data_IF_849217355767
#
_entry.id   IF_849217355767
#
_cell.length_a   1.000
_cell.length_b   1.000
_cell.length_c   1.000
_cell.angle_alpha   90.00
_cell.angle_beta   90.00
_cell.angle_gamma   90.00
#
_symmetry.space_group_name_H-M   'P 1'
#
loop_
_entity.id
_entity.type
_entity.pdbx_description
1 polymer ?
#
# COMPACT_ATOMS: atom_id res chain seq x y z
N UNK A 1 29.25 12.90 -17.85
CA UNK A 1 28.06 12.18 -18.25
C UNK A 1 27.26 11.84 -16.91
N UNK A 2 26.32 12.13 -17.20
CA UNK A 2 25.16 11.75 -15.59
C UNK A 2 24.60 10.18 -16.12
N UNK A 3 25.31 9.60 -15.02
CA UNK A 3 24.79 7.58 -14.91
C UNK A 3 23.14 7.86 -14.30
N UNK A 4 22.52 8.18 -15.35
CA UNK A 4 20.99 7.96 -14.57
C UNK A 4 20.41 6.69 -13.77
N UNK A 5 20.62 7.17 -12.40
CA UNK A 5 21.10 5.73 -11.66
C UNK A 5 19.23 4.84 -11.35
N UNK A 6 18.42 5.60 -12.41
CA UNK A 6 17.30 4.91 -12.67
C UNK A 6 17.46 3.97 -13.81
N UNK A 7 18.11 4.56 -14.97
CA UNK A 7 17.90 3.53 -16.11
C UNK A 7 18.50 2.63 -16.01
N UNK A 8 19.96 2.28 -14.46
CA UNK A 8 20.76 1.20 -14.32
C UNK A 8 20.01 0.46 -13.19
N UNK A 9 19.37 1.06 -12.78
CA UNK A 9 17.90 0.29 -11.76
C UNK A 9 17.17 -0.38 -12.71
N UNK A 10 16.39 0.19 -14.15
CA UNK A 10 15.71 -0.61 -14.86
C UNK A 10 16.36 -1.40 -15.46
N UNK A 11 17.64 -1.63 -15.93
CA UNK A 11 18.27 -2.65 -17.06
C UNK A 11 18.56 -3.64 -16.03
N UNK A 12 18.96 -3.37 -14.66
CA UNK A 12 19.24 -4.59 -13.53
C UNK A 12 17.77 -5.51 -13.03
N UNK A 13 17.20 -5.12 -12.73
CA UNK A 13 15.57 -5.12 -12.69
C UNK A 13 14.73 -5.92 -14.22
N UNK A 14 15.35 -5.52 -15.75
CA UNK A 14 14.99 -6.17 -16.75
C UNK A 14 15.88 -7.47 -17.02
N UNK A 15 17.27 -7.50 -16.56
CA UNK A 15 18.15 -8.57 -16.51
C UNK A 15 17.15 -9.79 -15.62
N UNK A 16 17.09 -9.52 -14.19
CA UNK A 16 17.03 -10.65 -13.52
C UNK A 16 15.41 -10.52 -13.72
N UNK A 17 14.28 -10.27 -14.03
CA UNK A 17 13.29 -10.56 -13.83
C UNK A 17 13.02 -11.58 -15.74
N UNK A 18 13.69 -10.89 -16.78
CA UNK A 18 13.85 -12.45 -17.96
C UNK A 18 14.89 -13.78 -18.10
N UNK A 19 15.91 -13.39 -16.77
CA UNK A 19 16.28 -14.58 -16.42
C UNK A 19 15.70 -15.48 -15.39
N UNK A 20 14.75 -14.62 -14.91
CA UNK A 20 14.57 -15.39 -13.64
C UNK A 20 12.89 -16.43 -14.43
N UNK A 21 12.30 -15.63 -15.61
CA UNK A 21 11.11 -16.23 -15.95
C UNK A 21 11.72 -17.27 -17.07
N UNK A 22 13.22 -17.00 -17.35
CA UNK A 22 13.38 -17.90 -18.69
C UNK A 22 13.87 -19.36 -17.86
N UNK A 23 14.44 -19.01 -16.42
CA UNK A 23 14.92 -20.14 -15.85
C UNK A 23 13.63 -21.14 -15.29
N UNK A 24 12.75 -20.60 -14.83
CA UNK A 24 11.53 -21.13 -14.65
C UNK A 24 9.96 -21.39 -15.67
N UNK A 25 10.84 -21.83 -17.06
CA UNK A 25 10.82 -21.79 -18.53
C UNK A 25 9.18 -21.00 -18.70
N UNK A 26 8.75 -19.75 -18.16
CA UNK A 26 7.87 -19.25 -17.72
C UNK A 26 7.83 -17.64 -18.51
N UNK A 27 8.99 -17.61 -19.64
CA UNK A 27 8.85 -16.44 -20.32
C UNK A 27 8.03 -16.09 -21.22
N UNK A 28 7.68 -17.25 -22.43
CA UNK A 28 7.24 -17.67 -23.17
C UNK A 28 5.84 -18.74 -23.13
N UNK A 29 5.91 -19.55 -22.21
CA UNK A 29 5.18 -20.24 -21.75
C UNK A 29 4.76 -20.01 -20.91
N UNK A 30 3.23 -20.70 -20.68
CA UNK A 30 2.70 -20.54 -18.97
C UNK A 30 3.09 -21.86 -18.24
N UNK A 31 3.37 -21.14 -16.87
CA UNK A 31 3.89 -21.81 -16.33
C UNK A 31 3.16 -23.27 -15.92
N UNK A 32 3.62 -24.38 -15.39
CA UNK A 32 2.95 -25.47 -15.12
C UNK A 32 2.33 -24.84 -13.26
N UNK A 33 3.29 -24.48 -12.81
CA UNK A 33 3.16 -23.52 -11.11
C UNK A 33 3.09 -22.04 -11.32
N UNK A 34 2.22 -22.06 -10.79
CA UNK A 34 1.87 -20.33 -10.17
C UNK A 34 2.90 -20.06 -8.94
N UNK A 35 3.65 -19.14 -8.95
CA UNK A 35 4.38 -18.26 -7.71
C UNK A 35 4.85 -17.23 -7.89
N UNK A 36 4.82 -16.54 -6.77
CA UNK A 36 4.61 -14.44 -6.68
C UNK A 36 5.97 -14.46 -7.17
N UNK A 37 6.88 -15.08 -7.13
CA UNK A 37 8.03 -14.24 -8.12
C UNK A 37 7.75 -14.54 -9.48
N UNK A 38 6.50 -15.16 -10.15
CA UNK A 38 6.61 -15.03 -11.67
C UNK A 38 6.00 -13.75 -12.07
N UNK A 39 4.72 -13.65 -11.06
CA UNK A 39 3.84 -12.55 -10.80
C UNK A 39 4.37 -11.13 -10.75
N UNK A 40 5.22 -11.26 -9.83
CA UNK A 40 6.26 -10.16 -9.73
C UNK A 40 6.99 -9.49 -10.61
N UNK A 41 7.38 -10.52 -11.43
CA UNK A 41 8.72 -10.49 -12.79
C UNK A 41 7.65 -10.31 -13.88
N UNK A 42 6.58 -10.85 -14.07
CA UNK A 42 5.44 -10.27 -15.09
C UNK A 42 5.21 -8.47 -14.94
N UNK A 43 4.49 -8.06 -13.67
CA UNK A 43 4.41 -7.25 -13.55
C UNK A 43 5.37 -6.21 -13.90
N UNK A 44 6.67 -6.29 -13.43
CA UNK A 44 8.24 -5.70 -13.55
C UNK A 44 8.47 -5.29 -15.20
N UNK A 45 8.19 -6.47 -15.88
CA UNK A 45 8.92 -6.54 -17.45
C UNK A 45 7.80 -6.20 -18.14
N UNK A 46 6.58 -5.97 -17.69
CA UNK A 46 5.42 -5.36 -18.68
C UNK A 46 5.12 -3.85 -18.44
N UNK A 47 5.55 -3.32 -17.18
CA UNK A 47 5.99 -1.80 -16.76
C UNK A 47 7.47 -1.29 -17.31
N UNK A 48 8.51 -2.08 -17.19
CA UNK A 48 9.89 -1.68 -17.93
C UNK A 48 9.78 -1.80 -19.66
N UNK A 49 9.24 -2.79 -20.16
CA UNK A 49 8.74 -2.76 -21.58
C UNK A 49 7.81 -1.47 -22.02
N UNK A 50 6.84 -1.14 -21.37
CA UNK A 50 6.33 0.31 -21.50
C UNK A 50 7.31 1.53 -21.37
N UNK A 51 7.54 1.42 -20.25
CA UNK A 51 8.86 2.52 -20.20
C UNK A 51 10.07 2.74 -21.02
N UNK A 52 10.36 1.68 -22.30
CA UNK A 52 11.44 1.53 -22.71
C UNK A 52 10.76 1.97 -24.29
N UNK A 53 9.23 1.90 -24.21
CA UNK A 53 8.47 1.79 -26.12
C UNK A 53 8.30 0.82 -26.19
N UNK A 54 8.62 -0.59 -25.80
CA UNK A 54 8.18 -1.78 -26.53
C UNK A 54 6.76 -2.20 -26.06
N UNK A 55 6.06 -1.43 -26.78
CA UNK A 55 4.67 -1.79 -26.40
C UNK A 55 4.30 -3.71 -26.78
N UNK A 56 4.74 -4.38 -28.10
CA UNK A 56 4.49 -5.81 -28.06
C UNK A 56 5.35 -6.22 -26.80
N UNK A 57 6.19 -6.52 -26.48
CA UNK A 57 6.59 -6.60 -25.02
C UNK A 57 5.43 -6.70 -23.80
N UNK A 58 5.29 -5.46 -24.00
CA UNK A 58 4.62 -4.65 -22.61
C UNK A 58 3.20 -5.78 -22.68
N UNK A 59 2.37 -5.50 -23.26
CA UNK A 59 1.46 -5.94 -24.21
C UNK A 59 1.07 -7.79 -23.50
N UNK A 60 2.18 -8.47 -23.77
CA UNK A 60 2.16 -9.60 -23.59
C UNK A 60 2.76 -10.22 -22.21
N UNK A 61 3.05 -9.45 -21.35
CA UNK A 61 3.71 -9.65 -20.01
C UNK A 61 2.27 -9.24 -19.13
N UNK A 62 1.34 -7.88 -19.93
CA UNK A 62 0.10 -7.85 -18.69
C UNK A 62 -0.79 -8.96 -19.23
N UNK A 63 -1.01 -9.36 -20.63
CA UNK A 63 -1.61 -10.82 -21.26
C UNK A 63 -1.24 -12.18 -19.66
N UNK A 64 0.29 -12.41 -19.93
CA UNK A 64 0.29 -13.20 -19.07
C UNK A 64 -0.43 -13.17 -17.61
N UNK A 65 -0.10 -11.89 -16.53
CA UNK A 65 -0.91 -11.36 -15.80
C UNK A 65 -1.75 -11.66 -15.07
N UNK A 66 -2.93 -11.11 -16.39
CA UNK A 66 -4.49 -11.74 -16.41
C UNK A 66 -4.85 -12.95 -16.53
N UNK A 67 -3.91 -13.92 -17.31
CA UNK A 67 -4.43 -15.48 -17.12
C UNK A 67 -4.49 -16.19 -15.66
N UNK A 68 -2.87 -15.24 -14.94
CA UNK A 68 -2.41 -16.47 -13.56
C UNK A 68 -3.03 -15.12 -12.38
N UNK A 69 -3.12 -14.26 -11.98
CA UNK A 69 -3.48 -12.93 -11.38
C UNK A 69 -4.39 -13.51 -10.49
N UNK A 70 -5.53 -13.95 -11.16
CA UNK A 70 -6.75 -14.62 -10.69
C UNK A 70 -6.64 -15.92 -9.55
N UNK A 71 -5.60 -16.83 -9.91
CA UNK A 71 -5.32 -18.07 -9.40
C UNK A 71 -4.96 -18.02 -8.05
N UNK A 72 -3.68 -17.24 -8.00
CA UNK A 72 -2.86 -17.26 -6.93
C UNK A 72 -3.48 -16.28 -5.45
N UNK A 73 -4.66 -15.34 -5.77
CA UNK A 73 -5.19 -14.62 -4.68
C UNK A 73 -6.24 -15.33 -4.20
N UNK A 74 -7.38 -15.95 -5.38
CA UNK A 74 -8.31 -17.04 -4.93
C UNK A 74 -7.59 -17.77 -3.80
N UNK A 75 -6.76 -18.57 -4.20
CA UNK A 75 -6.39 -19.42 -3.42
C UNK A 75 -6.38 -19.57 -2.19
N UNK A 76 -5.32 -17.99 -1.67
CA UNK A 76 -4.83 -17.46 0.02
C UNK A 76 -6.34 -16.91 0.48
N UNK A 77 -7.11 -16.53 -0.21
CA UNK A 77 -7.68 -15.97 0.61
C UNK A 77 -9.07 -17.07 0.72
N UNK A 78 -9.26 -18.44 -0.08
CA UNK A 78 -9.73 -19.84 0.34
C UNK A 78 -9.05 -20.32 1.39
N UNK A 79 -7.54 -19.97 2.09
CA UNK A 79 -7.47 -21.12 3.30
C UNK A 79 -7.48 -19.91 4.37
N UNK A 80 -8.49 -18.64 4.32
CA UNK A 80 -8.73 -18.25 5.43
C UNK A 80 -9.81 -18.54 6.07
N UNK A 81 -10.61 -18.50 7.24
CA UNK A 81 -12.11 -18.51 7.92
C UNK A 81 -12.33 -17.86 7.17
N UNK A 82 -14.00 -17.78 7.33
CA UNK A 82 -15.25 -16.74 6.89
C UNK A 82 -15.21 -15.31 7.76
N UNK A 83 -14.89 -15.78 9.28
CA UNK A 83 -13.95 -14.29 9.73
C UNK A 83 -13.08 -13.41 9.11
N UNK A 84 -11.87 -14.18 9.02
CA UNK A 84 -10.83 -13.81 8.09
C UNK A 84 -10.81 -13.26 7.24
N UNK A 85 -11.66 -13.56 6.34
CA UNK A 85 -12.18 -13.03 5.44
C UNK A 85 -12.61 -11.35 5.21
N UNK A 86 -13.38 -11.54 6.50
CA UNK A 86 -13.93 -10.12 6.61
C UNK A 86 -13.36 -9.26 7.54
N UNK A 87 -12.27 -9.36 7.54
CA UNK A 87 -10.77 -8.35 8.07
C UNK A 87 -10.66 -7.10 6.93
N UNK A 88 -11.20 -6.00 7.41
CA UNK A 88 -11.09 -4.97 6.49
C UNK A 88 -9.66 -4.09 6.08
N UNK A 89 -8.34 -4.77 6.52
CA UNK A 89 -7.20 -4.46 5.78
C UNK A 89 -7.44 -5.50 4.89
N UNK A 90 -7.98 -6.97 4.76
CA UNK A 90 -7.48 -8.04 3.96
C UNK A 90 -7.95 -7.91 3.07
N UNK A 91 -9.82 -7.07 3.19
CA UNK A 91 -10.53 -6.37 2.17
C UNK A 91 -9.52 -5.23 1.18
N UNK A 92 -9.05 -4.45 2.49
CA UNK A 92 -8.63 -3.39 1.51
C UNK A 92 -7.51 -4.46 0.13
N UNK A 93 -6.54 -5.08 0.76
CA UNK A 93 -5.54 -5.30 -0.07
C UNK A 93 -5.74 -5.99 -0.81
N UNK A 94 -7.17 -7.35 -0.96
CA UNK A 94 -8.16 -7.37 -2.04
C UNK A 94 -8.52 -6.92 -2.85
N UNK A 95 -9.21 -5.62 -2.49
CA UNK A 95 -9.53 -4.36 -3.72
C UNK A 95 -8.26 -4.04 -4.36
N UNK A 96 -7.12 -3.76 -3.71
CA UNK A 96 -5.70 -3.24 -4.31
C UNK A 96 -5.61 -4.35 -5.13
N UNK A 97 -5.49 -5.07 -5.65
CA UNK A 97 -4.80 -6.33 -6.26
C UNK A 97 -6.06 -6.76 -7.36
N UNK A 98 -7.16 -6.33 -7.04
CA UNK A 98 -8.47 -6.69 -7.87
C UNK A 98 -8.27 -5.34 -9.09
N UNK A 99 -8.03 -4.16 -8.45
CA UNK A 99 -7.51 -2.88 -8.86
C UNK A 99 -5.90 -3.19 -9.80
N UNK A 100 -5.47 -3.84 -9.44
CA UNK A 100 -4.14 -3.62 -10.32
C UNK A 100 -4.49 -4.78 -11.50
N UNK A 101 -5.29 -5.69 -11.05
CA UNK A 101 -5.45 -6.79 -12.23
C UNK A 101 -6.36 -5.94 -13.52
N UNK A 102 -7.36 -5.07 -12.67
CA UNK A 102 -8.13 -4.43 -13.76
C UNK A 102 -7.59 -3.24 -15.03
N UNK A 103 -6.42 -2.88 -13.72
CA UNK A 103 -5.39 -2.04 -15.34
C UNK A 103 -4.74 -3.23 -16.04
N UNK A 104 -4.09 -4.10 -15.95
CA UNK A 104 -3.35 -5.40 -16.68
C UNK A 104 -4.59 -5.56 -17.65
N UNK A 105 -5.84 -5.85 -17.37
CA UNK A 105 -6.48 -5.95 -18.01
C UNK A 105 -6.68 -4.86 -19.27
N UNK A 106 -7.25 -3.54 -18.47
CA UNK A 106 -6.89 -2.49 -19.68
C UNK A 106 -5.80 -2.02 -20.31
N UNK A 107 -4.49 -2.62 -19.88
CA UNK A 107 -3.43 -1.93 -20.67
C UNK A 107 -3.15 -2.88 -21.88
N UNK A 108 -3.92 -4.84 -21.22
CA UNK A 108 -3.28 -5.52 -22.11
C UNK A 108 -4.27 -5.42 -23.18
N UNK A 109 -5.64 -4.83 -23.57
CA UNK A 109 -6.76 -4.93 -24.27
C UNK A 109 -7.42 -6.01 -24.52
N UNK A 110 -7.52 -6.56 -23.23
CA UNK A 110 -7.83 -8.39 -24.00
C UNK A 110 -9.44 -8.27 -23.71
N UNK A 111 -9.79 -8.33 -22.51
CA UNK A 111 -11.34 -8.20 -21.69
C UNK A 111 -11.76 -6.82 -20.97
N UNK A 112 -12.28 -5.92 -21.56
CA UNK A 112 -12.29 -4.07 -21.38
C UNK A 112 -14.08 -4.93 -20.10
N UNK A 113 -14.43 -6.02 -20.22
CA UNK A 113 -15.53 -6.10 -19.62
C UNK A 113 -15.18 -6.65 -18.02
N UNK A 114 -13.80 -7.27 -18.48
CA UNK A 114 -13.40 -8.06 -17.16
C UNK A 114 -12.69 -6.97 -16.29
N UNK A 115 -11.81 -6.38 -16.87
CA UNK A 115 -11.46 -4.92 -16.58
C UNK A 115 -12.56 -4.32 -15.35
N UNK A 116 -14.02 -3.86 -16.06
CA UNK A 116 -14.44 -3.02 -15.27
C UNK A 116 -15.25 -3.98 -14.40
N UNK A 117 -15.63 -5.74 -14.52
CA UNK A 117 -15.96 -6.08 -13.24
C UNK A 117 -15.07 -5.91 -12.10
N UNK A 118 -13.78 -6.16 -12.61
CA UNK A 118 -12.89 -6.11 -11.36
C UNK A 118 -12.70 -4.91 -10.64
N UNK A 119 -12.93 -3.92 -10.98
CA UNK A 119 -12.93 -2.39 -10.78
C UNK A 119 -14.40 -2.33 -9.74
N UNK A 120 -15.22 -2.87 -10.27
CA UNK A 120 -16.91 -2.93 -9.27
C UNK A 120 -16.12 -3.78 -8.07
N UNK A 121 -15.47 -5.05 -8.00
CA UNK A 121 -14.80 -5.47 -6.99
C UNK A 121 -14.00 -4.89 -6.14
N UNK A 122 -13.16 -4.31 -7.07
CA UNK A 122 -12.37 -3.26 -5.94
C UNK A 122 -12.93 -1.99 -5.11
N UNK A 123 -13.86 -1.48 -5.80
CA UNK A 123 -14.36 -0.61 -5.03
C UNK A 123 -15.66 -1.38 -3.81
N UNK A 124 -16.44 -2.86 -4.16
CA UNK A 124 -16.67 -3.39 -2.96
C UNK A 124 -15.80 -3.07 -1.79
N UNK A 125 -14.84 -4.25 -1.88
CA UNK A 125 -13.89 -4.75 -1.28
C UNK A 125 -13.22 -3.75 -0.70
N UNK A 126 -12.56 -2.19 -1.33
CA UNK A 126 -12.45 -1.14 -0.16
C UNK A 126 -13.19 -0.50 0.48
N UNK A 127 -14.97 -1.02 0.30
CA UNK A 127 -15.76 -0.08 1.19
C UNK A 127 -15.31 -0.45 2.43
N UNK A 128 -15.41 0.86 3.34
CA UNK A 128 -14.91 0.88 4.53
C UNK A 128 -16.44 1.15 5.78
N UNK A 129 -16.78 0.30 7.01
CA UNK A 129 -17.69 0.48 7.64
C UNK A 129 -17.69 1.51 8.41
N UNK A 130 -18.44 2.33 9.04
CA UNK A 130 -18.67 3.85 9.64
C UNK A 130 -17.51 3.53 11.39
N UNK A 131 -17.98 1.87 11.61
CA UNK A 131 -17.05 1.67 12.77
C UNK A 131 -15.76 1.13 12.75
N UNK A 132 -15.81 0.60 11.54
CA UNK A 132 -14.50 0.34 11.03
C UNK A 132 -13.47 2.13 11.08
N UNK A 133 -13.97 2.63 9.82
CA UNK A 133 -13.87 4.15 9.83
C UNK A 133 -13.37 4.69 11.90
N UNK A 134 -14.47 4.56 12.62
CA UNK A 134 -14.43 5.42 14.26
C UNK A 134 -13.60 4.52 15.02
N UNK A 135 -13.15 3.38 14.22
CA UNK A 135 -12.01 2.35 14.86
C UNK A 135 -10.77 2.89 14.38
N UNK A 136 -10.75 3.01 13.39
CA UNK A 136 -9.19 3.24 13.22
C UNK A 136 -8.82 4.81 13.22
N UNK A 137 -9.63 5.69 13.33
CA UNK A 137 -9.61 7.37 13.65
C UNK A 137 -9.16 6.77 15.65
N UNK A 138 -10.01 6.30 16.17
CA UNK A 138 -9.72 6.01 17.76
C UNK A 138 -7.79 5.89 18.04
N UNK A 139 -7.71 4.13 16.62
CA UNK A 139 -6.36 3.99 17.09
C UNK A 139 -5.71 4.91 16.17
N UNK A 140 -5.58 6.49 15.86
CA UNK A 140 -4.75 6.64 14.87
C UNK A 140 -4.35 5.87 13.69
N UNK A 141 -4.45 4.81 13.30
CA UNK A 141 -4.85 4.05 12.60
C UNK A 141 -4.96 4.52 10.49
N UNK A 142 -4.79 5.79 10.51
CA UNK A 142 -5.32 6.75 9.19
C UNK A 142 -4.73 6.26 7.94
N UNK A 143 -3.63 5.43 7.83
CA UNK A 143 -3.57 4.57 7.00
C UNK A 143 -4.22 3.80 6.05
N UNK A 144 -5.03 2.75 7.12
CA UNK A 144 -5.71 1.75 6.46
C UNK A 144 -7.18 2.73 5.79
N UNK A 145 -7.37 3.77 6.19
CA UNK A 145 -8.78 4.51 6.32
C UNK A 145 -8.29 5.13 4.48
N UNK A 146 -7.19 5.47 4.88
CA UNK A 146 -6.37 6.78 3.18
C UNK A 146 -6.26 5.31 2.45
N UNK A 147 -6.08 3.99 2.54
CA UNK A 147 -5.70 3.15 1.99
C UNK A 147 -7.13 2.95 1.54
N UNK A 148 -7.78 2.07 1.85
CA UNK A 148 -9.08 2.08 1.23
C UNK A 148 -10.07 3.09 0.81
N UNK A 149 -10.19 4.42 1.16
CA UNK A 149 -10.43 5.66 0.45
C UNK A 149 -9.79 5.64 -0.85
N UNK A 150 -8.37 5.90 -1.21
CA UNK A 150 -7.76 5.74 -2.18
C UNK A 150 -7.91 4.65 -2.99
N UNK A 151 -7.81 3.18 -3.05
CA UNK A 151 -8.32 2.30 -3.76
C UNK A 151 -9.55 1.94 -4.55
N UNK A 152 -10.20 2.23 -3.58
CA UNK A 152 -11.85 2.35 -3.63
C UNK A 152 -11.96 3.61 -4.50
N UNK A 153 -11.62 4.90 -4.11
CA UNK A 153 -11.58 6.19 -5.14
C UNK A 153 -11.08 6.01 -6.54
N UNK A 154 -10.12 5.19 -6.52
CA UNK A 154 -9.45 5.15 -7.60
C UNK A 154 -10.46 3.97 -8.65
N UNK A 155 -10.95 3.18 -7.80
CA UNK A 155 -11.71 1.73 -8.62
C UNK A 155 -12.92 2.46 -9.28
N UNK A 156 -13.50 3.52 -8.27
CA UNK A 156 -14.55 4.47 -8.80
C UNK A 156 -14.75 5.12 -9.92
N UNK A 157 -13.68 6.11 -10.26
CA UNK A 157 -13.33 7.10 -11.00
C UNK A 157 -12.78 6.15 -12.39
N UNK A 158 -12.40 4.81 -12.20
CA UNK A 158 -12.52 3.94 -13.53
C UNK A 158 -13.89 3.14 -14.10
N UNK A 159 -15.03 3.48 -12.95
CA UNK A 159 -16.23 3.46 -13.63
C UNK A 159 -17.06 4.50 -13.59
N UNK A 160 -16.44 5.39 -14.01
CA UNK A 160 -16.91 6.56 -14.13
C UNK A 160 -18.03 7.37 -13.31
N UNK A 161 -17.73 6.61 -11.86
CA UNK A 161 -18.44 7.42 -10.80
C UNK A 161 -17.82 8.61 -10.24
N UNK A 162 -17.42 9.51 -10.93
CA UNK A 162 -16.66 10.83 -10.72
C UNK A 162 -17.02 11.81 -8.95
N UNK A 163 -18.24 11.76 -8.78
CA UNK A 163 -18.63 12.32 -8.02
C UNK A 163 -17.94 11.64 -6.15
N UNK A 164 -18.29 10.82 -6.42
CA UNK A 164 -17.90 9.90 -5.09
C UNK A 164 -16.61 9.56 -5.23
N UNK A 165 -15.70 8.98 -6.21
CA UNK A 165 -14.59 9.31 -6.39
C UNK A 165 -14.14 10.28 -5.56
N UNK A 166 -13.85 11.72 -6.04
CA UNK A 166 -13.27 13.15 -5.66
C UNK A 166 -13.86 12.75 -4.58
N UNK A 167 -14.78 12.66 -3.87
CA UNK A 167 -15.27 12.75 -1.99
C UNK A 167 -14.88 11.99 -1.57
N UNK A 168 -13.83 10.89 -1.81
CA UNK A 168 -13.10 10.11 -0.93
C UNK A 168 -11.48 10.50 -1.33
N UNK A 169 -10.99 10.40 -2.76
CA UNK A 169 -9.88 10.63 -2.81
C UNK A 169 -9.45 12.33 -2.17
N UNK A 170 -10.26 13.18 -2.13
CA UNK A 170 -10.15 15.02 -1.14
C UNK A 170 -9.88 14.09 -0.08
N UNK A 171 -10.40 13.14 0.90
CA UNK A 171 -10.20 12.79 2.16
C UNK A 171 -9.07 12.09 2.23
N UNK A 172 -8.56 11.23 1.12
CA UNK A 172 -7.22 10.92 1.23
C UNK A 172 -6.10 11.86 1.86
N UNK A 173 -6.12 12.80 1.76
CA UNK A 173 -5.02 13.82 1.25
C UNK A 173 -4.98 14.12 3.10
N UNK A 174 -5.85 14.46 3.72
CA UNK A 174 -6.78 14.87 4.93
C UNK A 174 -6.19 13.56 5.95
N UNK A 175 -6.67 12.50 5.86
CA UNK A 175 -5.96 11.05 6.59
C UNK A 175 -4.21 11.16 6.34
N UNK A 176 -3.91 11.25 4.94
CA UNK A 176 -2.25 10.96 5.38
C UNK A 176 -1.21 11.97 5.73
N UNK A 177 -2.11 13.61 5.96
CA UNK A 177 -1.48 14.61 6.91
C UNK A 177 -1.18 14.37 8.22
N UNK A 178 -2.70 13.29 8.43
CA UNK A 178 -2.78 13.28 9.95
C UNK A 178 -1.82 11.97 10.62
N UNK A 179 -1.21 11.13 9.23
CA UNK A 179 -0.50 10.06 9.98
C UNK A 179 1.15 10.44 9.81
N UNK A 180 1.13 11.45 9.01
CA UNK A 180 2.31 12.15 8.81
C UNK A 180 2.65 12.90 9.98
N UNK A 181 2.36 13.64 10.71
CA UNK A 181 2.38 14.28 11.77
C UNK A 181 2.22 13.39 12.90
N UNK A 182 2.14 12.20 13.29
CA UNK A 182 2.99 11.22 14.17
C UNK A 182 3.95 10.89 13.98
N UNK A 183 4.88 11.58 12.95
CA UNK A 183 5.44 10.80 12.88
C UNK A 183 6.68 9.57 12.21
N UNK A 184 5.79 9.42 11.56
CA UNK A 184 6.26 7.78 10.92
C UNK A 184 6.37 8.37 9.66
N UNK A 185 7.46 7.63 9.03
CA UNK A 185 7.73 7.80 7.80
C UNK A 185 7.06 7.41 6.98
N UNK A 186 6.77 8.21 5.41
CA UNK A 186 5.38 7.03 4.85
C UNK A 186 5.97 6.53 3.90
N UNK A 187 6.26 5.29 4.35
CA UNK A 187 6.39 4.05 3.38
C UNK A 187 5.78 3.92 2.42
N UNK A 188 4.50 4.12 2.53
CA UNK A 188 3.53 4.10 0.94
C UNK A 188 3.37 5.32 -0.19
N UNK A 189 5.14 5.80 -0.48
CA UNK A 189 4.88 7.02 -1.03
C UNK A 189 4.32 6.82 -2.33
N UNK A 190 3.79 5.73 -2.85
CA UNK A 190 2.96 5.50 -4.56
C UNK A 190 1.52 6.05 -4.00
N UNK A 191 1.41 5.64 -3.02
CA UNK A 191 -0.50 5.80 -2.31
C UNK A 191 -0.29 6.89 -2.46
N UNK A 192 0.65 8.12 -1.49
CA UNK A 192 0.95 9.43 -1.02
C UNK A 192 0.75 10.04 -2.12
N UNK A 193 1.54 9.86 -3.46
CA UNK A 193 1.55 10.62 -4.57
C UNK A 193 0.49 10.45 -5.72
N UNK A 194 -0.16 9.33 -5.70
CA UNK A 194 -1.68 9.43 -6.18
C UNK A 194 -2.74 10.13 -6.25
N UNK A 195 -3.02 10.07 -5.04
CA UNK A 195 -4.18 11.45 -5.49
C UNK A 195 -3.86 12.80 -5.97
N UNK A 196 -2.45 13.25 -6.38
CA UNK A 196 -1.74 14.19 -7.19
C UNK A 196 -2.33 14.12 -8.50
N UNK A 197 -2.53 12.89 -8.73
CA UNK A 197 -3.20 12.78 -10.46
C UNK A 197 -4.66 12.61 -10.33
N UNK A 198 -5.14 11.35 -9.48
CA UNK A 198 -6.81 11.15 -9.35
C UNK A 198 -7.46 12.31 -8.76
N UNK A 199 -7.35 13.02 -8.10
CA UNK A 199 -8.17 14.27 -7.76
C UNK A 199 -7.81 15.15 -8.31
N UNK A 200 -7.35 15.84 -9.86
CA UNK A 200 -7.89 16.66 -10.88
C UNK A 200 -8.33 16.20 -11.94
N UNK A 201 -8.34 14.78 -11.80
CA UNK A 201 -8.77 14.12 -13.12
C UNK A 201 -10.27 14.06 -12.99
N UNK A 202 -10.52 13.57 -11.52
CA UNK A 202 -12.02 13.67 -10.95
C UNK A 202 -12.65 15.44 -11.20
N UNK A 203 -11.92 16.42 -10.78
CA UNK A 203 -12.27 18.00 -11.04
C UNK A 203 -12.43 17.97 -12.65
N UNK A 204 -11.37 17.41 -13.63
CA UNK A 204 -11.95 17.98 -14.40
C UNK A 204 -13.11 16.76 -15.16
N UNK A 205 -13.24 16.13 -14.63
CA UNK A 205 -14.55 14.87 -15.36
C UNK A 205 -15.20 15.38 -15.24
N UNK A 206 -15.67 15.81 -13.96
CA UNK A 206 -16.69 16.64 -12.85
C UNK A 206 -17.40 17.93 -13.83
N UNK A 207 -16.15 18.84 -14.49
CA UNK A 207 -16.24 20.41 -14.65
C UNK A 207 -15.20 20.61 -16.05
N UNK A 208 -15.52 19.92 -17.11
CA UNK A 208 -14.29 19.75 -18.04
C UNK A 208 -14.33 21.11 -18.77
N UNK A 209 -13.44 22.39 -17.85
CA UNK A 209 -13.06 23.32 -18.17
C UNK A 209 -11.64 23.63 -18.60
N UNK A 210 -10.90 24.59 -19.72
CA UNK A 210 -10.15 25.07 -20.26
C UNK A 210 -9.11 25.12 -18.26
N UNK A 211 -9.65 25.67 -17.82
CA UNK A 211 -8.70 26.21 -16.41
C UNK A 211 -8.57 24.59 -15.62
N UNK A 212 -8.98 23.75 -15.58
CA UNK A 212 -9.13 22.60 -15.05
C UNK A 212 -8.55 21.64 -16.34
N UNK A 213 -8.35 21.50 -17.47
CA UNK A 213 -7.66 20.52 -17.96
C UNK A 213 -6.06 20.88 -18.28
N UNK A 214 -5.33 21.78 -18.01
CA UNK A 214 -4.01 21.60 -17.59
C UNK A 214 -3.79 21.06 -16.04
N UNK A 215 -4.38 21.11 -15.35
CA UNK A 215 -4.44 20.56 -13.90
C UNK A 215 -4.43 19.26 -13.55
N UNK A 216 -5.19 18.66 -14.39
CA UNK A 216 -6.01 17.37 -14.65
C UNK A 216 -4.54 16.60 -15.28
N UNK A 217 -3.84 17.40 -16.43
CA UNK A 217 -2.00 17.01 -16.92
C UNK A 217 -1.28 17.06 -16.24
N UNK A 218 -1.28 18.22 -15.31
CA UNK A 218 -0.27 18.69 -14.54
C UNK A 218 -0.20 17.32 -13.40
N UNK A 219 -1.01 16.67 -12.75
CA UNK A 219 -1.57 15.88 -11.70
C UNK A 219 -0.67 14.68 -12.22
N UNK A 220 -1.16 13.84 -13.42
CA UNK A 220 -0.60 12.95 -14.27
C UNK A 220 0.97 13.04 -14.24
N UNK A 221 1.73 13.83 -14.36
CA UNK A 221 3.20 14.45 -14.78
C UNK A 221 3.93 14.22 -13.37
N UNK A 222 3.23 15.40 -12.16
CA UNK A 222 3.76 15.41 -11.33
C UNK A 222 3.76 14.09 -10.54
N UNK A 223 2.73 13.33 -10.24
CA UNK A 223 2.91 12.12 -9.52
C UNK A 223 4.29 11.43 -9.78
N UNK A 224 4.04 10.96 -11.05
CA UNK A 224 5.53 10.05 -10.78
C UNK A 224 6.73 10.91 -10.89
N UNK A 225 7.14 12.33 -11.44
CA UNK A 225 7.99 13.41 -10.46
C UNK A 225 8.31 13.12 -9.14
N UNK A 226 6.80 12.88 -8.40
CA UNK A 226 6.57 13.14 -6.78
C UNK A 226 7.84 11.96 -6.36
N UNK A 227 7.70 11.05 -7.08
CA UNK A 227 8.52 9.29 -6.39
C UNK A 227 9.75 9.41 -6.68
N UNK A 228 10.91 9.46 -5.11
CA UNK A 228 12.21 9.75 -5.50
C UNK A 228 12.99 7.90 -5.45
N UNK A 229 12.48 7.20 -4.67
CA UNK A 229 13.33 6.04 -5.13
C UNK A 229 12.79 4.82 -6.29
N UNK A 230 14.10 4.35 -6.45
CA UNK A 230 14.00 3.64 -7.98
C UNK A 230 12.54 2.84 -7.98
N UNK A 231 12.77 2.32 -6.75
CA UNK A 231 11.55 0.91 -6.32
C UNK A 231 10.29 1.64 -7.18
N UNK A 232 9.52 2.70 -6.03
CA UNK A 232 8.72 2.94 -5.80
C UNK A 232 8.47 4.06 -7.28
N UNK A 233 9.19 4.92 -8.57
CA UNK A 233 9.17 4.85 -9.34
C UNK A 233 8.79 4.03 -10.23
N UNK A 234 9.37 2.77 -10.32
CA UNK A 234 9.41 1.55 -11.37
C UNK A 234 7.24 0.97 -10.85
N UNK A 235 7.10 0.86 -9.54
CA UNK A 235 5.70 0.56 -9.52
C UNK A 235 4.81 1.58 -9.72
N UNK A 236 5.51 2.81 -9.56
CA UNK A 236 4.26 3.66 -10.05
C UNK A 236 4.00 4.06 -11.73
N UNK A 237 5.22 3.90 -12.49
CA UNK A 237 4.85 3.73 -13.74
C UNK A 237 3.84 3.19 -14.16
N UNK A 238 3.12 2.10 -13.12
CA UNK A 238 1.99 0.68 -13.67
C UNK A 238 0.77 1.84 -13.66
N UNK A 239 0.62 2.87 -12.83
CA UNK A 239 -0.50 3.51 -13.11
C UNK A 239 -0.34 4.90 -13.80
N UNK A 240 0.64 5.25 -13.70
CA UNK A 240 1.16 6.42 -14.79
C UNK A 240 0.63 6.04 -16.42
N UNK A 241 1.03 4.65 -16.64
CA UNK A 241 1.10 4.38 -17.78
C UNK A 241 -0.77 4.06 -18.04
N UNK A 242 -1.17 3.48 -17.00
CA UNK A 242 -2.62 3.20 -16.87
C UNK A 242 -3.53 4.39 -17.20
N UNK A 243 -2.64 5.20 -16.24
CA UNK A 243 -3.75 6.69 -16.61
C UNK A 243 -3.31 7.69 -17.85
N UNK A 244 -2.53 7.15 -18.25
CA UNK A 244 -2.47 8.22 -19.75
C UNK A 244 -3.36 7.61 -21.00
N UNK A 245 -3.17 6.38 -21.09
CA UNK A 245 -3.97 4.95 -21.79
C UNK A 245 -5.29 5.26 -21.54
N UNK A 246 -6.09 4.91 -20.22
CA UNK A 246 -7.54 5.33 -19.62
C UNK A 246 -8.17 6.03 -20.22
N UNK A 247 -7.82 8.01 -19.40
CA UNK A 247 -7.66 8.36 -19.57
C UNK A 247 -6.74 9.69 -20.70
N UNK A 248 -6.83 9.04 -22.11
CA UNK A 248 -6.24 9.47 -23.11
C UNK A 248 -7.00 11.06 -23.56
N UNK A 249 -8.28 10.89 -23.59
CA UNK A 249 -9.23 11.62 -23.53
C UNK A 249 -8.92 12.88 -22.87
N UNK A 250 -8.00 13.00 -21.77
CA UNK A 250 -7.90 14.29 -21.08
C UNK A 250 -6.74 14.39 -21.37
N UNK A 251 -5.88 13.73 -21.26
CA UNK A 251 -4.46 13.42 -21.43
C UNK A 251 -3.99 14.10 -22.62
N UNK A 252 -4.16 14.05 -23.83
CA UNK A 252 -4.23 13.91 -25.60
C UNK A 252 -4.67 15.46 -25.74
N UNK A 253 -5.96 15.76 -25.16
CA UNK A 253 -6.91 16.92 -25.51
C UNK A 253 -6.05 18.21 -25.88
N UNK A 254 -6.37 19.11 -26.57
CA UNK A 254 -5.64 20.55 -26.74
C UNK A 254 -6.37 21.42 -25.90
N UNK A 255 -7.49 21.35 -26.46
CA UNK A 255 -8.67 22.14 -25.29
C UNK A 255 -9.63 21.29 -24.98
N UNK A 256 -10.58 21.94 -24.00
CA UNK A 256 -11.43 21.16 -23.11
C UNK A 256 -12.88 21.61 -24.42
N UNK A 257 -13.67 20.45 -24.02
CA UNK A 257 -14.95 20.24 -24.53
C UNK A 257 -15.56 21.91 -24.76
N UNK A 258 -16.45 22.39 -25.86
CA UNK A 258 -17.07 23.31 -25.96
C UNK A 258 -18.39 22.72 -25.12
N UNK A 259 -18.63 23.46 -23.91
CA UNK A 259 -19.88 22.89 -23.35
C UNK A 259 -20.72 23.61 -23.55
N UNK A 260 -22.06 22.84 -23.83
CA UNK A 260 -22.96 23.79 -24.29
C UNK A 260 -23.92 23.68 -23.00
N UNK A 261 -24.34 24.70 -22.34
CA UNK A 261 -24.79 25.48 -20.93
C UNK A 261 -25.06 24.36 -20.28
N UNK A 262 -24.68 23.57 -19.08
CA UNK A 262 -25.35 23.18 -18.40
C UNK A 262 -24.98 24.02 -17.34
N UNK A 263 -25.90 24.13 -16.23
CA UNK A 263 -25.95 24.79 -15.00
C UNK A 263 -25.06 24.55 -14.08
N UNK A 264 -23.83 25.62 -13.57
CA UNK A 264 -22.95 25.65 -12.86
C UNK A 264 -24.15 25.65 -11.33
N UNK A 265 -23.59 24.33 -10.46
CA UNK A 265 -23.96 24.04 -9.16
C UNK A 265 -23.27 22.89 -9.12
N UNK A 266 -21.68 23.50 -8.72
CA UNK A 266 -20.98 22.82 -7.55
C UNK A 266 -21.74 23.08 -6.31
N UNK A 267 -21.84 22.04 -5.47
CA UNK A 267 -22.28 22.00 -3.96
C UNK A 267 -20.81 21.75 -3.80
N UNK A 268 -20.47 22.91 -3.08
CA UNK A 268 -19.96 22.90 -1.92
C UNK A 268 -18.68 22.26 -1.50
N UNK A 269 -17.48 22.44 -0.76
CA UNK A 269 -16.52 21.51 -0.39
C UNK A 269 -16.59 20.24 1.07
N UNK A 270 -16.16 19.29 0.53
CA UNK A 270 -16.41 17.78 1.76
C UNK A 270 -16.62 18.83 2.76
N UNK A 271 -17.32 18.44 3.71
CA UNK A 271 -17.61 18.15 5.53
C UNK A 271 -16.84 18.78 5.75
N UNK A 272 -16.45 19.32 6.68
CA UNK A 272 -15.17 19.36 7.53
C UNK A 272 -15.98 18.04 8.81
N UNK A 273 -15.35 17.04 8.73
CA UNK A 273 -15.37 15.99 9.71
C UNK A 273 -15.29 16.56 11.23
N UNK A 274 -16.31 16.39 12.30
CA UNK A 274 -16.01 16.40 13.36
C UNK A 274 -15.75 15.06 13.99
N UNK A 275 -14.73 15.04 14.98
CA UNK A 275 -14.77 13.84 15.60
C UNK A 275 -15.07 14.43 17.17
N UNK A 276 -15.86 13.15 17.95
CA UNK A 276 -16.43 12.65 19.11
C UNK A 276 -15.27 12.52 19.92
N UNK A 277 -15.76 12.68 21.20
CA UNK A 277 -14.36 13.09 22.55
C UNK A 277 -14.52 11.76 23.04
N UNK A 278 -13.62 11.24 23.26
CA UNK A 278 -13.12 9.42 23.91
C UNK A 278 -13.30 9.31 25.01
N UNK A 279 -14.03 8.31 25.62
CA UNK A 279 -13.06 7.17 26.75
C UNK A 279 -13.49 5.96 26.86
N UNK A 280 -12.97 5.13 26.42
CA UNK A 280 -13.10 3.19 26.31
C UNK A 280 -11.87 2.82 26.75
N UNK A 281 -11.48 1.68 27.54
CA UNK A 281 -10.94 0.46 28.06
C UNK A 281 -10.46 -0.50 26.87
N UNK A 282 -9.30 -1.29 26.80
CA UNK A 282 -9.12 -1.94 25.33
C UNK A 282 -8.81 -3.47 25.93
N UNK A 283 -9.33 -4.49 25.99
CA UNK A 283 -8.70 -5.99 26.38
C UNK A 283 -8.19 -6.41 25.25
N UNK A 284 -7.13 -7.54 25.40
CA UNK A 284 -5.96 -8.25 24.26
C UNK A 284 -4.45 -8.20 24.83
N UNK A 285 -4.03 -8.86 24.16
CA UNK A 285 -2.26 -9.41 24.43
C UNK A 285 -1.48 -9.19 22.86
N UNK A 286 -0.05 -8.48 23.54
CA UNK A 286 0.45 -8.73 22.43
C UNK A 286 2.13 -9.94 22.50
N UNK A 287 1.98 -10.55 21.75
CA UNK A 287 2.99 -11.87 21.65
C UNK A 287 4.37 -10.91 20.50
N UNK A 288 5.46 -12.20 20.91
CA UNK A 288 6.43 -12.11 20.01
C UNK A 288 7.34 -12.88 20.06
N UNK A 289 6.97 -13.51 18.09
CA UNK A 289 7.62 -14.66 17.80
C UNK A 289 8.66 -14.28 16.60
N UNK A 290 9.40 -15.54 16.61
CA UNK A 290 10.00 -15.52 15.07
C UNK A 290 9.51 -16.77 14.09
N UNK A 291 9.86 -16.52 12.83
CA UNK A 291 9.21 -17.98 12.07
C UNK A 291 9.65 -18.57 11.13
N UNK A 292 10.30 -19.60 11.82
CA UNK A 292 11.01 -20.91 10.99
C UNK A 292 11.52 -21.81 11.78
N UNK A 293 10.22 -22.79 12.24
CA UNK A 293 9.98 -23.90 12.60
C UNK A 293 10.25 -24.46 13.87
N UNK A 294 10.83 -23.64 14.66
CA UNK A 294 10.77 -24.01 16.25
C UNK A 294 10.37 -22.68 17.34
N UNK A 295 9.62 -21.92 16.71
CA UNK A 295 9.47 -20.86 17.39
C UNK A 295 8.50 -20.68 18.81
N UNK A 296 8.79 -20.45 19.57
CA UNK A 296 8.39 -19.97 21.05
C UNK A 296 7.63 -18.80 20.86
N UNK A 297 6.35 -18.73 20.98
CA UNK A 297 5.16 -17.61 21.50
C UNK A 297 5.08 -16.84 22.49
N UNK A 298 5.81 -15.72 22.79
CA UNK A 298 6.25 -15.26 24.40
C UNK A 298 5.51 -14.22 24.29
N UNK A 299 4.71 -14.62 25.21
CA UNK A 299 3.84 -13.20 25.61
C UNK A 299 4.46 -12.10 26.21
N UNK A 300 4.68 -10.45 25.48
CA UNK A 300 4.77 -9.46 26.02
C UNK A 300 4.26 -8.67 27.43
N UNK A 301 2.97 -8.79 26.90
CA UNK A 301 1.60 -8.95 28.02
C UNK A 301 0.66 -8.18 27.09
N UNK A 302 -0.19 -7.34 28.05
CA UNK A 302 -1.39 -6.74 27.49
C UNK A 302 -1.14 -5.45 26.58
N UNK A 303 -2.11 -4.98 25.79
CA UNK A 303 -1.51 -4.15 25.03
C UNK A 303 -1.44 -2.75 25.71
N UNK A 304 -1.91 -2.51 26.39
CA UNK A 304 -1.83 -0.90 27.71
C UNK A 304 0.23 -0.84 28.23
N UNK A 305 0.11 -2.42 28.67
CA UNK A 305 2.05 -2.60 29.10
C UNK A 305 2.59 -2.59 27.79
N UNK A 306 2.12 -2.85 26.57
CA UNK A 306 3.36 -2.34 25.41
C UNK A 306 2.92 -1.06 25.06
N UNK A 307 1.37 -0.37 25.11
CA UNK A 307 1.87 1.10 25.11
C UNK A 307 2.59 2.08 25.96
N UNK A 308 2.49 1.25 26.97
CA UNK A 308 2.74 2.45 28.51
C UNK A 308 4.57 1.66 28.28
N UNK A 309 5.12 0.81 27.76
CA UNK A 309 6.80 0.23 27.56
C UNK A 309 7.01 1.12 26.10
N UNK A 310 6.47 1.44 25.35
CA UNK A 310 6.96 2.20 24.09
C UNK A 310 7.17 4.09 24.57
N UNK A 311 5.88 4.31 25.74
CA UNK A 311 5.85 5.14 25.64
C UNK A 311 7.30 5.51 26.90
N UNK A 312 7.14 5.01 27.91
CA UNK A 312 8.42 4.86 28.41
C UNK A 312 9.73 4.75 27.45
N UNK A 313 9.82 3.96 26.89
CA UNK A 313 11.08 3.66 25.74
C UNK A 313 11.25 5.39 24.98
N UNK A 314 10.03 6.07 24.85
CA UNK A 314 10.34 7.45 23.84
C UNK A 314 10.56 8.13 24.67
N UNK A 315 10.17 8.06 26.02
CA UNK A 315 10.50 9.62 27.17
C UNK A 315 12.10 9.14 27.41
N UNK A 316 12.71 8.47 27.31
CA UNK A 316 14.13 8.13 27.87
C UNK A 316 15.08 9.05 27.16
N UNK A 317 14.65 9.92 26.00
CA UNK A 317 15.16 10.86 25.30
C UNK A 317 16.69 10.56 24.15
N UNK A 318 16.87 9.54 24.08
CA UNK A 318 17.83 9.17 23.25
C UNK A 318 17.86 7.79 22.30
N UNK A 319 16.38 7.55 21.94
CA UNK A 319 16.15 6.12 21.44
C UNK A 319 14.89 5.99 20.74
N UNK A 320 14.48 7.44 19.65
CA UNK A 320 13.49 7.43 18.62
C UNK A 320 13.37 6.08 18.09
N UNK A 321 14.86 5.68 17.55
CA UNK A 321 14.71 4.15 16.77
C UNK A 321 14.09 3.18 17.58
N UNK A 322 14.37 2.69 18.83
CA UNK A 322 13.65 1.60 19.51
C UNK A 322 12.47 1.47 19.92
N UNK A 323 11.89 2.50 19.93
CA UNK A 323 10.01 3.02 20.06
C UNK A 323 9.40 2.61 18.98
N UNK A 324 10.23 3.44 17.48
CA UNK A 324 9.64 3.12 16.29
C UNK A 324 9.81 1.55 15.71
N UNK A 325 10.62 0.91 15.99
CA UNK A 325 11.00 -0.64 15.48
C UNK A 325 9.87 -0.91 16.53
N UNK A 326 10.14 -1.23 17.98
CA UNK A 326 8.53 -1.87 18.49
C UNK A 326 7.24 -1.64 17.94
N UNK A 327 6.96 -0.29 17.36
CA UNK A 327 5.51 0.15 16.34
C UNK A 327 5.86 -0.48 15.20
N UNK A 328 6.59 -0.38 14.77
CA UNK A 328 7.15 -1.05 13.19
C UNK A 328 6.59 -2.95 13.09
N UNK A 329 7.35 -3.63 14.23
CA UNK A 329 7.16 -4.72 14.53
C UNK A 329 5.83 -5.29 14.80
N UNK A 330 5.23 -4.88 15.21
CA UNK A 330 3.38 -4.78 15.99
C UNK A 330 3.01 -4.26 14.84
N UNK A 331 2.97 -3.44 13.99
CA UNK A 331 1.62 -3.02 12.86
C UNK A 331 2.18 -3.94 11.81
N UNK A 332 3.37 -4.48 11.55
CA UNK A 332 4.03 -4.86 9.99
C UNK A 332 4.21 -6.34 10.19
N UNK A 333 4.28 -7.29 8.99
CA UNK A 333 4.43 -8.47 9.39
C UNK A 333 6.14 -8.73 9.27
N UNK A 334 6.33 -9.93 9.61
CA UNK A 334 8.04 -10.63 9.55
C UNK A 334 8.73 -9.16 9.20
N UNK A 335 9.78 -9.14 10.22
CA UNK A 335 10.94 -8.17 9.90
C UNK A 335 12.24 -8.51 10.01
N UNK A 336 13.39 -8.19 9.59
CA UNK A 336 14.58 -8.79 9.98
C UNK A 336 15.59 -8.20 11.57
N UNK A 337 15.49 -9.36 12.13
CA UNK A 337 15.97 -9.09 13.50
C UNK A 337 17.01 -8.16 14.30
N UNK A 338 17.79 -7.85 13.30
CA UNK A 338 19.35 -7.49 13.58
C UNK A 338 18.83 -5.86 14.39
N UNK A 339 18.22 -5.03 13.75
CA UNK A 339 17.99 -3.77 13.93
C UNK A 339 17.16 -3.59 15.54
N UNK A 340 16.37 -4.56 15.71
CA UNK A 340 15.75 -4.91 16.91
C UNK A 340 16.99 -5.04 18.03
N UNK A 341 17.78 -6.37 17.65
CA UNK A 341 18.55 -6.50 18.89
C UNK A 341 19.68 -5.65 19.27
N UNK A 342 20.33 -4.79 17.98
CA UNK A 342 21.41 -3.70 18.23
C UNK A 342 20.05 -2.79 19.33
N UNK A 343 19.17 -2.02 18.99
CA UNK A 343 18.66 -1.23 19.40
C UNK A 343 18.38 -1.50 20.80
N UNK A 344 18.04 -3.28 21.30
CA UNK A 344 17.56 -3.86 22.46
C UNK A 344 18.60 -3.65 23.32
N UNK A 345 20.08 -4.14 22.93
CA UNK A 345 21.09 -4.13 23.33
C UNK A 345 21.67 -2.50 24.37
N UNK A 346 21.95 -1.25 23.56
CA UNK A 346 21.85 -0.25 23.45
C UNK A 346 21.11 0.17 24.70
N UNK A 347 19.86 -0.29 24.69
CA UNK A 347 19.00 0.39 25.78
C UNK A 347 19.73 -0.54 27.27
N UNK A 348 19.86 -1.81 26.76
CA UNK A 348 20.09 -2.50 28.77
C UNK A 348 21.14 -2.24 28.81
N UNK A 349 22.14 -1.21 27.89
CA UNK A 349 23.77 -1.14 28.62
C UNK A 349 23.83 0.08 29.41
N UNK A 350 22.17 0.61 29.62
CA UNK A 350 22.25 1.81 30.34
C UNK A 350 22.48 1.72 31.44
N UNK A 351 22.94 2.44 32.67
CA UNK A 351 22.95 1.98 34.16
C UNK A 351 21.45 2.39 34.83
N UNK A 352 20.79 3.72 34.32
CA UNK A 352 19.88 3.62 34.91
C UNK A 352 18.52 3.32 34.12
N UNK A 353 17.73 2.11 33.75
CA UNK A 353 16.57 1.90 33.02
C UNK A 353 15.74 0.92 34.25
N UNK A 354 14.72 1.58 34.50
CA UNK A 354 13.92 0.61 35.21
C UNK A 354 14.08 -0.44 35.06
N UNK A 355 13.83 -1.61 36.31
CA UNK A 355 13.76 -2.98 36.25
C UNK A 355 12.50 -3.85 35.08
N UNK A 356 11.62 -3.00 35.09
CA UNK A 356 10.50 -3.33 34.42
C UNK A 356 10.58 -3.62 33.04
N UNK A 357 11.43 -2.46 32.80
CA UNK A 357 11.51 -2.03 31.19
C UNK A 357 13.00 -2.92 30.82
N UNK A 358 13.63 -3.30 31.67
CA UNK A 358 14.93 -3.95 31.42
C UNK A 358 14.40 -5.57 31.31
N UNK A 359 13.28 -6.20 32.12
CA UNK A 359 12.97 -7.55 31.68
C UNK A 359 11.98 -7.32 30.65
N UNK A 360 11.12 -6.62 29.65
CA UNK A 360 10.49 -6.68 28.29
C UNK A 360 11.47 -6.15 27.19
N UNK A 361 12.32 -5.96 27.84
CA UNK A 361 13.64 -5.38 26.88
C UNK A 361 14.57 -6.51 26.69
N UNK A 362 14.71 -7.46 27.42
CA UNK A 362 15.66 -8.64 27.61
C UNK A 362 14.46 -9.66 26.94
N UNK A 363 12.87 -9.76 26.76
CA UNK A 363 12.12 -10.80 26.33
C UNK A 363 11.95 -10.79 25.14
N UNK A 364 11.96 -9.38 24.36
CA UNK A 364 12.45 -9.06 22.68
C UNK A 364 14.21 -9.40 22.13
N UNK A 365 14.65 -8.83 23.33
CA UNK A 365 15.93 -8.97 22.52
C UNK A 365 16.29 -10.71 22.06
N UNK A 366 15.51 -11.53 23.20
CA UNK A 366 15.81 -12.97 23.04
C UNK A 366 15.03 -13.61 22.11
N UNK A 367 13.93 -12.99 21.63
CA UNK A 367 13.36 -13.71 20.77
C UNK A 367 14.40 -13.45 19.28
N UNK A 368 14.60 -12.02 19.70
CA UNK A 368 15.27 -11.69 18.57
C UNK A 368 16.46 -12.21 17.62
N UNK A 369 16.96 -12.55 19.08
CA UNK A 369 18.48 -13.51 18.80
C UNK A 369 18.27 -14.67 18.07
N UNK A 370 16.76 -15.83 18.90
CA UNK A 370 16.91 -16.59 18.27
C UNK A 370 16.54 -16.38 16.73
N UNK A 371 15.52 -15.61 16.66
CA UNK A 371 15.17 -15.30 15.12
C UNK A 371 16.47 -15.13 14.00
N UNK A 372 17.36 -14.43 14.03
CA UNK A 372 19.06 -14.22 13.73
C UNK A 372 19.79 -15.60 13.50
N UNK A 373 19.69 -16.31 14.79
CA UNK A 373 20.60 -17.79 14.46
C UNK A 373 19.89 -18.31 13.87
N UNK A 374 18.59 -18.31 14.07
CA UNK A 374 17.83 -19.62 12.91
C UNK A 374 17.60 -18.95 11.34
N UNK A 375 18.62 -17.78 11.11
CA UNK A 375 18.37 -17.11 9.99
C UNK A 375 16.28 -16.73 9.25
N UNK A 376 15.63 -16.22 10.41
CA UNK A 376 14.89 -16.30 10.52
C UNK A 376 14.17 -14.52 10.50
N UNK A 377 13.14 -14.00 10.33
CA UNK A 377 12.59 -12.71 10.57
C UNK A 377 11.54 -12.79 11.87
N UNK A 378 11.60 -11.67 12.77
CA UNK A 378 10.41 -11.62 13.99
C UNK A 378 9.18 -10.88 13.61
N UNK A 379 8.31 -11.05 14.51
CA UNK A 379 7.19 -9.81 14.51
C UNK A 379 6.10 -10.18 16.08
N UNK A 380 5.69 -8.82 16.39
CA UNK A 380 4.72 -8.40 17.14
C UNK A 380 3.44 -8.32 16.55
N UNK A 381 2.70 -9.35 17.65
CA UNK A 381 1.31 -9.76 16.85
C UNK A 381 0.21 -9.55 17.70
N UNK A 382 -0.82 -8.77 17.63
CA UNK A 382 -2.26 -8.38 18.88
C UNK A 382 -2.52 -9.70 18.59
N UNK A 383 -2.99 -10.40 19.57
CA UNK A 383 -4.02 -11.10 19.70
C UNK A 383 -5.29 -10.44 20.43
N UNK A 384 -6.79 -10.81 19.99
CA UNK A 384 -7.74 -9.76 20.78
C UNK A 384 -8.08 -10.94 21.45
N UNK A 385 -8.16 -12.36 21.32
CA UNK A 385 -8.43 -13.05 22.70
C UNK A 385 -7.94 -13.38 23.65
N UNK A 386 -7.43 -12.46 24.26
CA UNK A 386 -6.78 -12.78 25.86
C UNK A 386 -7.99 -12.02 26.18
#
# INVERSE_FOLDING_TARGET
MSNNKFSDFIKNELKYCEKYLHDKDAYDKFPEKIENGILDCYEKLATIYAYSGDKKKSTKMFHHLTIFGYRLYTSRFATLSEEGKKKPRLLIQQGMWQLREGIAFNLSKTDPQKARQLFEWAAESCLLSEDFIAAAIKYGNFDDIAAGHLWRGYALLNLSKYEEAHELLTQVILYLNKYKKSGVEMWRKVEYALPKALVPLCEYKLNPTQENLPKAKAGIEEYIKSLRANKDKLEGYLYYFHLKETFADVYTAEKAPELAKVPSKIKKPAKKLEFPPTEYDTKGSVMIFDREGSGSLEAFGTQNEFEAYVEKVKTLGNFPVLSSLMELYATEGLQEPEPLIEECERLLSRPNVEPEMKEKTKLILTVAKDALEAGSTVMLYFDPEV
#
